data_IF_990021171166
#
_entry.id   IF_990021171166
#
_cell.length_a   1.000
_cell.length_b   1.000
_cell.length_c   1.000
_cell.angle_alpha   90.00
_cell.angle_beta   90.00
_cell.angle_gamma   90.00
#
_symmetry.space_group_name_H-M   'P 1'
#
loop_
_entity.id
_entity.type
_entity.pdbx_description
1 polymer ?
#
# COMPACT_ATOMS: atom_id res chain seq x y z
N UNK A 1 -13.04 -1.20 -3.66
CA UNK A 1 -11.59 -1.17 -3.49
C UNK A 1 -10.76 -0.24 -4.42
N UNK A 2 -9.09 0.05 -3.92
CA UNK A 2 -8.61 0.67 -4.66
C UNK A 2 -7.96 -0.28 -6.06
N UNK A 3 -8.12 -0.23 -6.78
CA UNK A 3 -7.01 -0.53 -8.18
C UNK A 3 -5.17 -1.04 -7.73
N UNK A 4 -4.86 -2.23 -7.53
CA UNK A 4 -4.25 -2.52 -7.64
C UNK A 4 -3.37 -2.65 -8.57
N UNK A 5 -2.15 -2.17 -9.13
CA UNK A 5 -1.15 -2.45 -10.37
C UNK A 5 -1.03 -4.11 -10.03
N UNK A 6 -1.25 -4.89 -11.30
CA UNK A 6 -0.57 -6.03 -11.23
C UNK A 6 1.28 -6.52 -11.28
N UNK A 7 1.88 -5.36 -11.40
CA UNK A 7 3.16 -5.25 -11.28
C UNK A 7 3.40 -4.08 -10.74
N UNK A 8 5.01 -4.21 -9.79
CA UNK A 8 5.31 -3.01 -9.58
C UNK A 8 5.85 -1.68 -10.23
N UNK A 9 5.76 -0.54 -9.92
CA UNK A 9 6.35 0.66 -11.58
C UNK A 9 7.61 0.25 -11.09
N UNK A 10 8.01 0.58 -12.70
CA UNK A 10 9.94 0.19 -13.19
C UNK A 10 10.69 0.79 -11.97
N UNK A 11 10.61 1.90 -11.34
CA UNK A 11 11.54 2.69 -10.52
C UNK A 11 11.05 2.57 -9.12
N UNK A 12 9.94 0.97 -8.81
CA UNK A 12 9.74 1.15 -7.35
C UNK A 12 10.92 0.78 -6.22
N UNK A 13 10.60 1.29 -5.12
CA UNK A 13 12.65 1.22 -4.71
C UNK A 13 12.23 -0.39 -3.66
N UNK A 14 11.12 -0.97 -3.70
CA UNK A 14 10.90 -2.05 -3.10
C UNK A 14 11.09 -3.57 -3.90
N UNK A 15 10.25 -3.03 -5.32
CA UNK A 15 9.73 -4.06 -6.00
C UNK A 15 10.35 -4.28 -7.41
N UNK A 16 10.59 -3.08 -7.78
CA UNK A 16 10.92 -2.71 -9.21
C UNK A 16 11.73 -3.26 -10.06
N UNK A 17 11.48 -3.42 -11.45
CA UNK A 17 12.84 -4.48 -12.34
C UNK A 17 14.12 -3.54 -12.23
N UNK A 18 14.27 -2.12 -12.42
CA UNK A 18 15.11 -1.04 -11.65
C UNK A 18 14.62 -0.42 -10.69
N UNK A 19 15.17 -0.97 -9.24
CA UNK A 19 14.46 -0.19 -8.22
C UNK A 19 15.35 0.97 -7.92
N UNK A 20 14.91 2.18 -7.45
CA UNK A 20 15.41 3.17 -7.28
C UNK A 20 16.04 3.10 -5.70
N UNK A 21 17.51 3.27 -5.66
CA UNK A 21 18.39 3.42 -5.14
C UNK A 21 17.73 4.43 -3.58
N UNK A 22 17.33 4.29 -2.30
CA UNK A 22 17.14 5.14 -1.58
C UNK A 22 17.92 4.50 -0.35
N UNK A 23 18.26 5.80 0.18
CA UNK A 23 18.85 5.68 1.44
C UNK A 23 17.95 4.72 2.84
N UNK A 24 19.02 3.78 3.54
CA UNK A 24 17.90 3.15 4.30
C UNK A 24 17.39 4.52 5.65
N UNK A 25 17.87 5.17 5.26
CA UNK A 25 17.13 6.34 6.01
C UNK A 25 15.41 6.88 5.42
N UNK A 26 15.94 7.24 4.30
CA UNK A 26 14.46 7.14 3.51
C UNK A 26 13.52 6.07 3.38
N UNK A 27 14.05 4.69 3.59
CA UNK A 27 13.10 3.51 3.58
C UNK A 27 12.48 3.78 4.76
N UNK A 28 13.11 3.72 5.62
CA UNK A 28 13.08 4.22 7.26
C UNK A 28 11.70 4.86 7.43
N UNK A 29 11.98 6.37 6.77
CA UNK A 29 10.80 7.37 6.77
C UNK A 29 9.86 6.45 6.25
N UNK A 30 9.78 6.03 5.04
CA UNK A 30 8.51 5.77 4.19
C UNK A 30 7.95 4.42 5.18
N UNK A 31 8.83 3.45 5.85
CA UNK A 31 7.75 2.29 6.97
C UNK A 31 6.95 3.21 7.71
N UNK A 32 7.79 4.31 8.16
CA UNK A 32 7.06 5.06 9.77
C UNK A 32 6.02 6.12 8.96
N UNK A 33 6.07 6.43 7.65
CA UNK A 33 4.85 7.17 7.20
C UNK A 33 3.62 6.24 7.08
N UNK A 34 3.98 4.96 6.83
CA UNK A 34 2.56 3.52 6.69
C UNK A 34 2.69 3.51 8.30
N UNK A 35 3.26 3.02 9.36
CA UNK A 35 3.16 2.99 10.55
C UNK A 35 2.24 3.76 11.36
N UNK A 36 2.37 4.80 10.68
CA UNK A 36 1.46 6.21 11.72
C UNK A 36 -0.09 6.20 10.86
N UNK A 37 -0.40 5.25 10.07
CA UNK A 37 -1.57 5.27 9.28
C UNK A 37 -1.80 5.46 8.28
N UNK A 38 -0.95 6.06 7.54
CA UNK A 38 -0.50 6.43 5.92
C UNK A 38 -0.51 5.64 5.02
N UNK A 39 -1.54 5.44 4.18
CA UNK A 39 -1.99 4.27 3.18
C UNK A 39 -1.47 4.70 1.88
N UNK A 40 -1.31 6.25 1.60
CA UNK A 40 -0.47 6.34 0.45
C UNK A 40 1.12 6.46 0.59
N UNK A 41 1.32 5.07 -0.25
CA UNK A 41 3.21 5.20 -0.71
C UNK A 41 3.55 5.80 -1.47
N UNK A 42 3.39 5.95 -3.01
CA UNK A 42 3.54 5.74 -3.86
C UNK A 42 2.53 6.87 -4.85
N UNK A 43 2.93 7.30 -6.03
CA UNK A 43 2.51 7.91 -7.05
C UNK A 43 1.26 7.70 -7.39
N UNK A 44 -0.26 8.04 -7.11
CA UNK A 44 -0.87 7.58 -7.65
C UNK A 44 -1.13 8.19 -9.17
N UNK A 45 -1.89 7.74 -10.08
CA UNK A 45 -2.19 8.48 -11.23
C UNK A 45 -2.96 9.77 -10.83
N UNK A 46 -3.46 11.00 -11.65
CA UNK A 46 -3.91 12.06 -10.94
C UNK A 46 -5.82 11.55 -10.48
N UNK A 47 -6.12 10.62 -10.82
CA UNK A 47 -7.42 9.76 -10.27
C UNK A 47 -7.31 9.58 -8.95
N UNK A 48 -5.80 9.08 -8.54
CA UNK A 48 -5.95 8.28 -6.96
C UNK A 48 -6.73 7.08 -7.21
N UNK A 49 -6.58 6.82 -8.59
CA UNK A 49 -7.54 5.21 -8.34
C UNK A 49 -6.47 3.96 -8.36
N UNK A 50 -5.35 4.62 -8.88
CA UNK A 50 -4.51 3.14 -8.54
C UNK A 50 -3.18 3.12 -7.56
N UNK A 51 -3.26 2.43 -7.05
CA UNK A 51 -1.80 1.66 -6.05
C UNK A 51 -0.98 0.83 -7.04
N UNK A 52 0.19 1.41 -6.90
CA UNK A 52 1.48 0.52 -7.15
C UNK A 52 1.66 -0.66 -6.22
N UNK A 53 1.84 -1.90 -7.22
CA UNK A 53 1.90 -3.53 -6.42
C UNK A 53 3.17 -3.26 -5.33
N UNK A 54 3.80 -2.70 -5.35
CA UNK A 54 5.72 -2.70 -4.52
C UNK A 54 5.09 -2.07 -3.14
N UNK A 55 4.32 -0.82 -3.31
CA UNK A 55 3.71 -0.16 -2.35
C UNK A 55 3.14 -0.34 -1.33
N UNK A 56 1.78 -1.59 -2.26
CA UNK A 56 0.88 -2.55 -1.70
C UNK A 56 1.50 -3.73 -0.75
N UNK A 57 2.20 -4.09 -1.23
CA UNK A 57 3.36 -5.25 -0.65
C UNK A 57 3.62 -4.96 0.64
N UNK A 58 4.66 -3.89 0.57
CA UNK A 58 5.35 -3.14 1.79
C UNK A 58 3.70 -2.92 3.17
N UNK A 59 3.04 -2.34 2.55
CA UNK A 59 1.84 -2.14 3.34
C UNK A 59 1.44 -2.97 4.11
N UNK A 60 0.73 -4.53 3.10
CA UNK A 60 1.09 -5.62 3.70
C UNK A 60 1.84 -6.07 4.31
N UNK A 61 3.28 -6.25 4.41
CA UNK A 61 4.27 -6.82 5.05
C UNK A 61 3.61 -5.97 6.54
N UNK A 62 3.79 -4.66 6.68
CA UNK A 62 3.28 -3.51 7.82
C UNK A 62 2.50 -4.30 8.73
N UNK A 63 1.35 -4.74 8.04
CA UNK A 63 -0.07 -4.17 8.66
C UNK A 63 -0.04 -6.37 9.04
N UNK A 64 0.90 -6.75 8.75
CA UNK A 64 0.86 -8.41 9.89
C UNK A 64 1.85 -8.00 10.72
N UNK A 65 2.95 -7.09 10.73
CA UNK A 65 3.54 -7.00 11.48
C UNK A 65 2.95 -6.42 12.63
N UNK A 66 1.72 -5.63 12.30
CA UNK A 66 1.22 -4.44 13.45
C UNK A 66 -0.21 -5.23 13.63
N UNK A 67 -0.19 -7.20 13.58
CA UNK A 67 -1.27 -7.84 13.81
C UNK A 67 -2.99 -7.38 13.04
N UNK A 68 -2.56 -6.44 12.26
CA UNK A 68 -3.88 -5.78 11.68
C UNK A 68 -4.46 -7.18 10.29
N UNK A 69 -4.00 -7.96 10.26
CA UNK A 69 -4.21 -8.84 8.77
C UNK A 69 -3.10 -9.88 9.33
N UNK A 70 -3.54 -11.65 9.21
CA UNK A 70 -3.29 -13.09 9.10
C UNK A 70 -2.08 -13.30 7.94
N UNK A 71 -2.08 -12.43 6.89
CA UNK A 71 -0.98 -12.72 6.10
C UNK A 71 -0.79 -11.32 5.20
N UNK A 72 0.30 -11.39 4.23
CA UNK A 72 0.48 -10.47 3.65
C UNK A 72 -0.40 -10.29 1.89
N UNK A 73 -1.48 -10.14 2.31
CA UNK A 73 -1.99 -10.64 0.67
C UNK A 73 -3.84 -9.98 0.73
N UNK A 74 -4.12 -9.17 -0.41
CA UNK A 74 -4.75 -8.39 -0.40
C UNK A 74 -6.31 -9.10 0.21
N UNK A 75 -6.42 -10.38 -0.18
CA UNK A 75 -7.81 -10.90 0.73
C UNK A 75 -7.51 -11.05 1.98
N UNK A 76 -6.62 -11.25 2.85
CA UNK A 76 -6.14 -10.79 4.40
C UNK A 76 -6.51 -9.64 4.83
N UNK A 77 -6.60 -8.05 3.62
CA UNK A 77 -6.35 -7.09 3.95
C UNK A 77 -7.97 -7.00 3.67
N UNK A 78 -8.44 -7.40 2.88
CA UNK A 78 -9.85 -7.42 2.73
C UNK A 78 -10.78 -7.79 3.53
N UNK A 79 -10.57 -8.94 3.86
CA UNK A 79 -11.40 -9.46 5.38
C UNK A 79 -11.37 -9.07 6.00
N UNK A 80 -10.28 -8.06 7.06
CA UNK A 80 -9.90 -7.36 8.24
C UNK A 80 -10.70 -5.80 7.80
N UNK A 81 -11.09 -5.23 6.64
CA UNK A 81 -11.56 -4.51 6.33
C UNK A 81 -13.10 -4.32 6.39
N UNK A 82 -13.51 -5.23 5.76
CA UNK A 82 -14.95 -5.87 5.86
C UNK A 82 -15.70 -6.16 7.82
N UNK A 83 -14.36 -6.88 8.08
CA UNK A 83 -14.96 -7.04 9.45
C UNK A 83 -14.60 -5.88 10.22
N UNK A 84 -14.25 -5.21 10.15
CA UNK A 84 -14.14 -3.58 10.59
C UNK A 84 -14.89 -2.15 10.03
N UNK A 85 -15.69 -2.85 9.57
CA UNK A 85 -17.53 -2.30 9.04
C UNK A 85 -16.14 -1.09 7.42
N UNK A 86 -15.03 -0.95 7.54
CA UNK A 86 -14.91 -0.57 6.11
C UNK A 86 -15.13 -0.73 5.09
N UNK A 87 -15.79 -0.10 4.05
CA UNK A 87 -15.92 -0.10 2.55
C UNK A 87 -14.85 0.65 1.85
N UNK A 88 -13.79 -0.27 0.94
CA UNK A 88 -12.90 0.53 0.62
C UNK A 88 -13.17 1.23 -1.20
N UNK A 89 -14.83 1.24 -1.35
CA UNK A 89 -15.22 2.10 -2.30
C UNK A 89 -16.16 2.99 -2.18
N UNK A 90 -15.88 3.73 -0.73
CA UNK A 90 -16.41 4.83 -0.26
C UNK A 90 -16.40 6.06 0.16
N UNK A 91 -14.62 6.11 -0.36
CA UNK A 91 -14.06 7.56 -0.60
C UNK A 91 -13.68 8.18 -1.71
N UNK A 92 -14.46 7.65 -3.05
CA UNK A 92 -14.35 7.56 -4.15
C UNK A 92 -15.63 8.78 -4.65
N UNK A 93 -16.39 9.57 -3.77
CA UNK A 93 -17.42 10.23 -4.25
C UNK A 93 -16.98 11.32 -3.19
N UNK A 94 -16.78 12.57 -4.38
CA UNK A 94 -16.61 14.10 -3.50
C UNK A 94 -15.67 14.69 -4.65
N UNK A 95 -16.21 14.51 -5.94
CA UNK A 95 -16.22 15.65 -6.85
C UNK A 95 -17.31 15.82 -7.86
#
# INVERSE_FOLDING_TARGET
MQKVNKQPCRSCPFAGETPLQISPEAREEIVNYVCNGKNHLCHSDETNQTVCRGGRDIFLRIAVCKGLIEAPTDKALEKAMKQAGVNPGSHINNR
#
